data_IF_546615445174
#
_entry.id   IF_546615445174
#
_cell.length_a   1.000
_cell.length_b   1.000
_cell.length_c   1.000
_cell.angle_alpha   90.00
_cell.angle_beta   90.00
_cell.angle_gamma   90.00
#
_symmetry.space_group_name_H-M   'P 1'
#
loop_
_entity.id
_entity.type
_entity.pdbx_description
1 polymer ?
#
# COMPACT_ATOMS: atom_id res chain seq x y z
N UNK A 1 12.47 3.32 23.91
CA UNK A 1 13.65 2.51 23.47
C UNK A 1 12.88 2.49 21.66
N UNK A 2 13.63 3.62 21.58
CA UNK A 2 13.01 3.40 19.75
C UNK A 2 13.85 2.16 18.79
N UNK A 3 12.60 1.27 18.51
CA UNK A 3 12.74 0.26 17.92
C UNK A 3 12.01 0.76 16.52
N UNK A 4 13.28 0.57 15.24
CA UNK A 4 12.32 0.81 14.50
C UNK A 4 11.85 -0.93 13.59
N UNK A 5 11.07 -0.88 12.80
CA UNK A 5 10.45 -2.22 12.76
C UNK A 5 9.54 -1.81 11.62
N UNK A 6 8.75 -3.26 11.29
CA UNK A 6 7.65 -3.08 9.76
C UNK A 6 6.31 -3.62 10.58
N UNK A 7 5.52 -3.61 10.04
CA UNK A 7 4.41 -3.86 10.07
C UNK A 7 3.80 -4.07 8.33
N UNK A 8 3.30 -5.40 8.26
CA UNK A 8 2.77 -5.84 6.88
C UNK A 8 1.57 -6.58 6.94
N UNK A 9 0.74 -6.64 5.96
CA UNK A 9 -0.69 -7.09 5.84
C UNK A 9 -0.70 -7.18 4.26
N UNK A 10 -0.24 -8.94 4.02
CA UNK A 10 0.27 -9.02 3.13
C UNK A 10 -1.18 -9.81 2.73
N UNK A 11 -1.42 -10.37 1.12
CA UNK A 11 -2.05 -11.42 0.68
C UNK A 11 -3.74 -10.89 0.49
N UNK A 12 -4.00 -9.78 0.96
CA UNK A 12 -5.36 -9.55 1.06
C UNK A 12 -5.77 -9.23 -0.29
N UNK A 13 -7.24 -10.27 -0.64
CA UNK A 13 -7.52 -10.64 -1.74
C UNK A 13 -9.04 -9.85 -2.01
N UNK A 14 -8.82 -9.18 -2.85
CA UNK A 14 -9.94 -8.69 -3.72
C UNK A 14 -10.77 -8.94 -4.88
N UNK A 15 -12.07 -9.32 -5.13
CA UNK A 15 -12.57 -9.33 -6.16
C UNK A 15 -13.09 -7.78 -6.88
N UNK A 16 -12.33 -6.98 -7.76
CA UNK A 16 -12.39 -5.39 -8.18
C UNK A 16 -12.79 -5.30 -9.46
N UNK A 17 -13.32 -4.24 -9.89
CA UNK A 17 -13.18 -3.99 -11.31
C UNK A 17 -12.48 -2.35 -11.85
N UNK A 18 -11.01 -2.44 -11.77
CA UNK A 18 -10.18 -1.62 -12.03
C UNK A 18 -10.06 -2.70 -13.88
N UNK A 19 -9.64 -1.53 -14.21
CA UNK A 19 -9.36 -1.49 -15.51
C UNK A 19 -9.24 -0.76 -16.59
N UNK A 20 -8.47 -0.70 -17.75
CA UNK A 20 -8.90 0.12 -18.76
C UNK A 20 -10.11 -0.16 -19.89
N UNK A 21 -10.17 -1.63 -20.04
CA UNK A 21 -10.83 -2.31 -20.68
C UNK A 21 -12.27 -2.28 -20.49
N UNK A 22 -13.33 -2.23 -21.14
CA UNK A 22 -14.56 -2.68 -20.60
C UNK A 22 -14.79 -3.63 -20.19
N UNK A 23 -14.50 -4.93 -20.44
CA UNK A 23 -14.98 -6.60 -19.79
C UNK A 23 -14.07 -6.68 -18.63
N UNK A 24 -13.19 -5.34 -18.05
CA UNK A 24 -12.62 -5.69 -17.06
C UNK A 24 -13.11 -4.87 -15.82
N UNK A 25 -14.05 -4.00 -16.34
CA UNK A 25 -14.80 -3.23 -15.70
C UNK A 25 -16.37 -3.74 -14.84
N UNK A 26 -16.79 -4.36 -16.15
CA UNK A 26 -18.11 -5.28 -16.24
C UNK A 26 -17.49 -6.50 -15.41
N UNK A 27 -16.47 -7.42 -15.77
CA UNK A 27 -16.58 -8.76 -14.87
C UNK A 27 -15.74 -8.77 -13.89
N UNK A 28 -15.20 -7.85 -13.57
CA UNK A 28 -13.75 -8.04 -12.55
C UNK A 28 -12.84 -8.46 -12.44
N UNK A 29 -11.89 -9.06 -11.83
CA UNK A 29 -10.86 -9.70 -11.63
C UNK A 29 -10.56 -10.16 -10.37
N UNK A 30 -9.52 -11.07 -10.10
CA UNK A 30 -8.85 -10.93 -9.03
C UNK A 30 -7.79 -9.84 -8.29
N UNK A 31 -7.77 -9.06 -7.42
CA UNK A 31 -6.59 -8.27 -7.01
C UNK A 31 -5.72 -8.51 -5.65
N UNK A 32 -4.63 -8.82 -5.23
CA UNK A 32 -4.30 -8.89 -4.55
C UNK A 32 -3.80 -7.60 -3.86
N UNK A 33 -3.96 -6.99 -2.76
CA UNK A 33 -3.09 -6.03 -2.14
C UNK A 33 -2.58 -5.80 -0.82
N UNK A 34 -1.00 -5.48 -0.63
CA UNK A 34 -0.10 -5.59 0.23
C UNK A 34 0.22 -4.54 0.92
N UNK A 35 0.39 -4.38 2.22
CA UNK A 35 0.10 -3.07 3.16
C UNK A 35 1.65 -3.47 3.49
N UNK A 36 2.53 -2.40 3.90
CA UNK A 36 3.70 -2.60 4.72
C UNK A 36 4.27 -1.15 5.23
N UNK A 37 4.54 -0.93 6.62
CA UNK A 37 4.43 0.34 7.11
C UNK A 37 5.87 0.33 7.82
N UNK A 38 6.64 1.40 8.02
CA UNK A 38 7.53 1.14 8.80
C UNK A 38 7.81 2.34 9.63
N UNK A 39 7.68 1.68 11.09
CA UNK A 39 7.70 2.36 12.57
C UNK A 39 8.70 2.36 13.21
N UNK A 40 8.44 3.38 14.41
CA UNK A 40 8.70 3.05 15.65
C UNK A 40 7.67 2.09 16.85
N UNK A 41 8.13 0.68 16.65
CA UNK A 41 7.49 -0.48 17.53
C UNK A 41 8.61 -0.35 19.27
N UNK A 42 8.82 0.58 19.52
CA UNK A 42 9.50 -0.40 20.42
C UNK A 42 8.30 0.45 22.09
N UNK A 43 7.52 1.17 21.43
CA UNK A 43 6.68 1.93 22.79
C UNK A 43 5.49 0.69 22.75
N UNK A 44 5.28 -0.16 21.56
CA UNK A 44 3.79 -1.32 21.26
C UNK A 44 4.49 -2.68 22.86
N UNK A 45 6.42 -2.28 21.81
CA UNK A 45 6.58 -3.67 22.18
C UNK A 45 6.61 -3.55 23.75
N UNK A 46 6.87 -3.06 24.38
CA UNK A 46 6.80 -2.43 26.27
C UNK A 46 5.49 -2.67 26.92
N UNK A 47 4.47 -1.78 25.91
CA UNK A 47 3.02 -1.59 26.81
C UNK A 47 2.55 -2.97 26.38
N UNK A 48 2.66 -3.42 25.50
CA UNK A 48 1.26 -4.80 25.14
C UNK A 48 -0.62 -3.90 24.70
N UNK A 49 -0.10 -2.66 24.41
CA UNK A 49 -1.44 -1.56 24.30
C UNK A 49 -1.64 -1.31 22.58
N UNK A 50 -2.49 -1.72 22.41
CA UNK A 50 -2.95 -1.15 20.79
C UNK A 50 -2.86 -0.11 20.65
N UNK A 51 -3.30 1.13 21.44
CA UNK A 51 -2.79 2.54 21.39
C UNK A 51 -1.40 2.80 20.86
N UNK A 52 -0.89 2.21 20.92
CA UNK A 52 0.95 2.68 21.00
C UNK A 52 1.46 1.51 19.62
N UNK A 53 0.54 1.19 18.77
CA UNK A 53 1.10 0.62 17.63
C UNK A 53 -0.06 1.28 16.00
N UNK A 54 0.12 0.61 15.11
CA UNK A 54 -0.46 0.59 14.30
C UNK A 54 -1.77 -0.49 14.08
N UNK A 55 -2.90 -0.21 14.07
CA UNK A 55 -3.88 -0.85 13.78
C UNK A 55 -4.28 -1.34 12.65
N UNK A 56 -3.45 -3.01 12.40
CA UNK A 56 -3.88 -2.86 10.87
C UNK A 56 -5.23 -3.87 10.40
N UNK A 57 -6.08 -3.83 11.06
CA UNK A 57 -7.30 -3.93 11.08
C UNK A 57 -8.18 -2.91 10.60
N UNK A 58 -7.63 -1.50 11.04
CA UNK A 58 -8.28 -0.52 10.28
C UNK A 58 -7.67 -0.61 8.84
N UNK A 59 -6.61 -0.67 8.71
CA UNK A 59 -5.71 -0.66 7.49
C UNK A 59 -6.68 -1.53 6.19
N UNK A 60 -6.73 -2.59 6.85
CA UNK A 60 -7.86 -3.65 6.13
C UNK A 60 -8.81 -2.89 5.77
N UNK A 61 -9.90 -2.10 6.71
CA UNK A 61 -10.77 -2.09 6.51
C UNK A 61 -11.01 -0.64 5.58
N UNK A 62 -9.60 0.35 5.16
CA UNK A 62 -9.83 1.41 4.67
C UNK A 62 -9.55 0.74 3.05
N UNK A 63 -8.73 -0.19 3.07
CA UNK A 63 -8.10 -0.55 1.90
C UNK A 63 -9.44 -1.40 1.10
N UNK A 64 -9.90 -2.18 1.80
CA UNK A 64 -11.45 -2.71 1.24
C UNK A 64 -12.22 -1.97 0.55
N UNK A 65 -12.21 -0.41 1.18
CA UNK A 65 -13.17 0.01 0.64
C UNK A 65 -12.78 1.26 -0.28
N UNK A 66 -11.54 0.99 -0.43
CA UNK A 66 -10.88 1.71 -1.62
C UNK A 66 -11.56 0.59 -2.94
N UNK A 67 -10.67 -0.26 -2.61
CA UNK A 67 -11.09 -1.35 -3.92
C UNK A 67 -12.56 -1.67 -4.12
N UNK A 68 -13.56 -1.20 -3.58
CA UNK A 68 -14.66 -1.09 -3.99
C UNK A 68 -15.04 -0.13 -5.31
N UNK A 69 -13.84 0.65 -5.08
CA UNK A 69 -14.32 1.38 -6.16
C UNK A 69 -13.67 1.73 -7.27
N UNK A 70 -13.90 1.56 -8.53
CA UNK A 70 -13.30 0.85 -9.59
C UNK A 70 -12.31 2.24 -10.29
N UNK A 71 -11.41 1.59 -10.69
CA UNK A 71 -10.35 3.01 -11.34
C UNK A 71 -9.87 2.22 -12.62
N UNK A 72 -9.55 2.85 -13.62
CA UNK A 72 -8.83 2.91 -14.71
C UNK A 72 -7.48 2.25 -14.56
N UNK A 73 -6.63 2.69 -13.72
CA UNK A 73 -4.95 2.39 -13.85
C UNK A 73 -4.90 1.78 -12.01
N UNK A 74 -4.38 0.99 -12.28
CA UNK A 74 -3.61 0.11 -10.58
C UNK A 74 -2.94 1.35 -9.86
N UNK A 75 -2.17 2.55 -10.49
CA UNK A 75 -1.55 3.59 -9.60
C UNK A 75 -2.82 4.43 -9.03
N UNK A 76 -3.94 4.08 -10.00
CA UNK A 76 -4.98 5.28 -9.29
C UNK A 76 -5.19 4.42 -8.37
N UNK A 77 -5.73 3.70 -7.80
CA UNK A 77 -6.74 3.21 -6.81
C UNK A 77 -5.53 2.64 -5.74
N UNK A 78 -4.26 2.29 -6.25
CA UNK A 78 -2.80 2.59 -5.16
C UNK A 78 -2.67 3.79 -4.54
N UNK A 79 -2.90 4.86 -5.59
CA UNK A 79 -3.15 6.41 -4.70
C UNK A 79 -3.94 6.86 -3.80
N UNK A 80 -5.31 6.46 -4.28
CA UNK A 80 -6.12 6.69 -3.39
C UNK A 80 -6.47 5.87 -1.87
N UNK A 81 -5.84 4.45 -2.09
CA UNK A 81 -5.57 3.95 -0.74
C UNK A 81 -4.43 4.69 -0.04
N UNK A 82 -3.51 4.93 -0.68
CA UNK A 82 -2.29 6.18 0.35
C UNK A 82 -2.88 7.14 0.89
N UNK A 83 -3.56 8.04 0.22
CA UNK A 83 -4.53 9.06 0.48
C UNK A 83 -5.09 9.11 1.58
N UNK A 84 -5.98 7.74 1.40
CA UNK A 84 -7.33 7.62 2.68
C UNK A 84 -5.66 6.89 3.94
N UNK A 85 -5.03 6.02 3.52
CA UNK A 85 -4.23 5.82 5.17
C UNK A 85 -3.59 7.05 5.71
N UNK A 86 -3.07 7.95 4.52
CA UNK A 86 -2.36 9.07 5.39
C UNK A 86 -3.08 9.99 5.87
N UNK A 87 -4.50 10.30 5.26
CA UNK A 87 -5.36 11.43 6.36
C UNK A 87 -6.19 10.01 7.33
N UNK A 88 -6.33 8.64 7.51
CA UNK A 88 -6.66 8.45 8.78
C UNK A 88 -5.14 8.39 9.65
N UNK A 89 -4.04 8.43 9.27
CA UNK A 89 -3.29 8.00 10.30
C UNK A 89 -1.76 8.86 9.54
N UNK A 90 -2.06 10.62 10.22
CA UNK A 90 -1.29 11.22 9.39
C UNK A 90 0.25 11.40 10.17
N UNK A 91 0.16 10.95 10.99
CA UNK A 91 2.04 10.02 11.79
C UNK A 91 2.33 9.30 11.23
N UNK A 92 1.83 8.65 10.32
CA UNK A 92 2.59 7.24 9.78
C UNK A 92 3.21 7.76 8.53
N UNK A 93 4.98 7.92 8.81
CA UNK A 93 5.53 8.85 7.81
C UNK A 93 5.78 8.05 6.81
N UNK A 94 6.01 6.88 7.12
CA UNK A 94 6.81 5.95 6.33
C UNK A 94 6.04 4.32 5.93
N UNK A 95 5.68 4.43 4.31
CA UNK A 95 4.16 3.10 4.07
C UNK A 95 4.32 2.51 2.76
N UNK A 96 4.24 1.57 2.67
CA UNK A 96 3.93 1.20 0.96
C UNK A 96 2.73 0.47 0.96
N UNK A 97 1.99 0.24 -0.31
CA UNK A 97 1.09 -0.13 -0.77
C UNK A 97 1.18 -0.36 -2.29
N UNK A 98 0.89 -2.04 -2.55
CA UNK A 98 1.29 -3.01 -3.36
C UNK A 98 -0.08 -3.49 -3.72
N UNK A 99 -0.41 -3.14 -5.21
CA UNK A 99 -1.64 -3.40 -5.87
C UNK A 99 -0.96 -4.45 -7.19
N UNK A 100 -1.99 -5.91 -7.14
CA UNK A 100 -1.38 -6.24 -8.16
C UNK A 100 -2.58 -7.12 -8.95
N UNK A 101 -2.67 -6.99 -10.04
CA UNK A 101 -3.50 -7.60 -11.12
C UNK A 101 -3.69 -8.94 -11.56
N UNK A 102 -4.15 -10.14 -11.93
CA UNK A 102 -4.03 -11.17 -11.50
C UNK A 102 -4.33 -11.74 -13.12
N UNK A 103 -3.21 -12.37 -13.72
CA UNK A 103 -3.26 -12.82 -15.44
C UNK A 103 -4.01 -11.37 -16.23
N UNK A 104 -2.96 -10.17 -16.18
CA UNK A 104 -3.20 -8.91 -16.97
C UNK A 104 -3.34 -9.50 -18.38
N UNK A 105 -4.21 -8.45 -18.99
CA UNK A 105 -4.18 -8.42 -20.35
C UNK A 105 -3.45 -8.32 -21.30
N UNK A 106 -2.35 -9.12 -21.49
CA UNK A 106 -1.14 -8.76 -22.25
C UNK A 106 -0.95 -9.61 -23.28
N UNK A 107 -0.49 -9.70 -24.43
CA UNK A 107 0.16 -10.61 -25.51
C UNK A 107 1.09 -11.48 -25.06
N UNK A 108 0.71 -12.52 -24.61
CA UNK A 108 1.38 -13.16 -24.02
C UNK A 108 0.72 -13.89 -22.57
N UNK A 109 1.93 -14.58 -21.92
CA UNK A 109 1.32 -15.03 -20.21
C UNK A 109 1.87 -14.20 -18.87
N UNK A 110 1.46 -13.40 -18.48
CA UNK A 110 1.95 -13.11 -17.02
C UNK A 110 0.64 -13.43 -16.24
N UNK A 111 1.53 -13.96 -15.37
CA UNK A 111 0.45 -14.03 -13.83
C UNK A 111 -0.01 -13.02 -13.06
N UNK A 112 0.93 -12.04 -12.95
CA UNK A 112 0.65 -10.45 -12.24
C UNK A 112 1.36 -9.46 -13.04
N UNK A 113 0.36 -8.33 -12.67
CA UNK A 113 0.94 -6.54 -13.21
C UNK A 113 0.52 -6.18 -11.79
N UNK A 114 1.68 -5.23 -11.15
CA UNK A 114 1.69 -4.75 -10.37
C UNK A 114 2.27 -3.48 -10.59
N UNK A 115 1.75 -2.32 -9.33
CA UNK A 115 2.28 -1.18 -8.83
C UNK A 115 2.53 -1.08 -7.70
N UNK A 116 3.55 -0.26 -6.72
CA UNK A 116 3.99 -0.56 -5.45
C UNK A 116 3.96 1.50 -5.65
N UNK A 117 3.20 1.22 -4.76
CA UNK A 117 3.63 3.27 -4.60
C UNK A 117 3.88 3.09 -3.00
N UNK A 118 5.10 4.13 -2.86
CA UNK A 118 5.52 4.01 -1.16
C UNK A 118 5.33 5.76 -0.81
N UNK A 119 4.57 5.46 0.58
CA UNK A 119 4.48 6.91 0.91
C UNK A 119 5.31 7.56 1.76
N UNK A 120 6.47 8.25 1.66
CA UNK A 120 7.66 8.33 2.73
C UNK A 120 7.64 10.44 3.01
N UNK A 121 7.04 10.37 4.38
CA UNK A 121 7.31 11.57 4.83
C UNK A 121 8.43 12.26 5.00
N UNK A 122 9.20 13.24 4.23
CA UNK A 122 10.56 13.93 4.36
C UNK A 122 10.23 14.67 5.70
N UNK A 123 10.30 13.91 6.47
CA UNK A 123 10.13 14.34 7.92
C UNK A 123 10.53 15.30 9.01
N UNK A 124 9.52 15.68 9.75
CA UNK A 124 9.65 16.43 10.51
C UNK A 124 11.47 16.12 11.45
N UNK A 125 11.83 14.88 11.41
CA UNK A 125 12.62 14.46 11.76
C UNK A 125 14.09 14.86 11.06
N UNK A 126 13.70 15.44 10.28
CA UNK A 126 15.42 16.12 9.96
C UNK A 126 16.30 15.36 8.77
N UNK A 127 16.85 14.29 9.02
CA UNK A 127 17.98 13.68 8.13
C UNK A 127 17.61 12.51 8.08
N UNK A 128 17.79 11.83 6.62
CA UNK A 128 17.55 10.57 6.03
C UNK A 128 18.96 9.95 6.88
N UNK A 129 18.72 8.93 7.16
CA UNK A 129 19.48 7.82 7.68
C UNK A 129 20.49 7.40 7.14
N UNK A 130 21.82 7.94 7.39
CA UNK A 130 22.46 7.69 6.19
C UNK A 130 22.78 6.28 5.52
N UNK A 131 22.13 5.47 5.78
CA UNK A 131 22.16 3.94 5.35
C UNK A 131 20.88 3.85 4.53
N UNK A 132 19.89 4.74 4.02
CA UNK A 132 18.95 4.70 3.59
C UNK A 132 18.89 5.09 2.18
N UNK A 133 18.39 3.71 1.60
CA UNK A 133 18.70 4.02 0.25
C UNK A 133 17.81 4.87 -0.47
N UNK A 134 17.96 5.75 -1.37
CA UNK A 134 17.26 6.66 -1.91
C UNK A 134 15.85 5.93 -2.71
N UNK A 135 15.17 6.75 -2.61
CA UNK A 135 13.62 6.12 -3.11
C UNK A 135 13.60 6.11 -4.69
N UNK A 136 14.64 6.18 -5.57
CA UNK A 136 14.60 5.91 -6.73
C UNK A 136 13.54 4.51 -7.30
N UNK A 137 13.97 3.85 -6.45
CA UNK A 137 12.87 2.48 -6.98
C UNK A 137 11.71 2.50 -7.20
N UNK A 138 11.46 3.51 -6.16
CA UNK A 138 9.93 4.13 -6.19
C UNK A 138 9.56 5.44 -6.83
N UNK A 139 9.46 5.24 -7.97
CA UNK A 139 9.83 5.97 -9.33
C UNK A 139 8.36 5.09 -9.82
N UNK A 140 6.90 5.68 -10.32
CA UNK A 140 6.21 5.19 -10.60
C UNK A 140 6.37 4.57 -12.09
N UNK A 141 6.37 2.83 -12.51
CA UNK A 141 6.66 2.67 -13.65
C UNK A 141 5.45 3.23 -14.40
N UNK A 142 5.87 4.47 -15.29
CA UNK A 142 4.95 4.44 -16.49
C UNK A 142 5.08 4.43 -17.47
N UNK A 143 3.56 3.67 -17.60
CA UNK A 143 3.30 2.83 -19.19
C UNK A 143 2.93 3.55 -19.80
#
# INVERSE_FOLDING_TARGET
>A
MKRNGTIELEGMEFHSHHGCLEHERREGNLFTVDFKARLDLGKAAETDSLEDTLDYGRIYDIIAGQMDTPSNLLEHVAGRIISAVGNEFPWLDDFSVRVSKRNPPVNGTAAWSRVTIRHRHPGTHGHPEPDEEPDTEEKPLSL
#
